data_IF_567757215662
#
_entry.id   IF_567757215662
#
_cell.length_a   1.000
_cell.length_b   1.000
_cell.length_c   1.000
_cell.angle_alpha   90.00
_cell.angle_beta   90.00
_cell.angle_gamma   90.00
#
_symmetry.space_group_name_H-M   'P 1'
#
loop_
_entity.id
_entity.type
_entity.pdbx_description
1 polymer ?
#
# COMPACT_ATOMS: atom_id res chain seq x y z
N UNK A 1 -0.86 19.85 -1.36
CA UNK A 1 0.23 19.39 -2.30
C UNK A 1 0.03 18.02 -1.73
N UNK A 2 -0.39 17.09 -2.58
CA UNK A 2 -1.35 15.72 -1.79
C UNK A 2 0.07 14.67 -1.51
N UNK A 3 -0.14 14.19 -0.70
CA UNK A 3 1.03 13.12 -0.81
C UNK A 3 0.14 11.57 -0.61
N UNK A 4 0.63 10.70 -1.27
CA UNK A 4 0.56 9.47 -1.37
C UNK A 4 1.03 8.09 -0.58
N UNK A 5 0.55 7.13 0.10
CA UNK A 5 1.32 5.67 0.71
C UNK A 5 0.58 4.94 -0.20
N UNK A 6 1.74 4.32 -1.21
CA UNK A 6 0.87 2.88 -1.87
C UNK A 6 1.56 2.06 -0.83
N UNK A 7 0.14 0.75 -0.42
CA UNK A 7 0.53 -0.20 0.49
C UNK A 7 0.28 -1.39 -0.93
N UNK A 8 1.50 -2.47 -0.61
CA UNK A 8 1.17 -3.65 -1.63
C UNK A 8 1.69 -4.61 -1.12
N UNK A 9 0.48 -5.69 -1.37
CA UNK A 9 0.37 -6.81 -1.16
C UNK A 9 0.17 -7.79 -1.59
N UNK A 10 0.62 -8.90 -1.45
CA UNK A 10 0.51 -10.88 -2.27
C UNK A 10 -0.91 -11.14 -2.19
N UNK A 11 -1.91 -11.26 -1.29
CA UNK A 11 -3.60 -11.89 -1.11
C UNK A 11 -4.41 -10.56 -0.99
N UNK A 12 -5.41 -9.80 -1.72
CA UNK A 12 -7.01 -9.05 -0.95
C UNK A 12 -7.68 -8.34 -2.13
N UNK A 13 -9.14 -8.56 -1.67
CA UNK A 13 -10.14 -8.33 -2.75
C UNK A 13 -10.49 -6.92 -3.12
N UNK A 14 -10.14 -5.77 -2.01
CA UNK A 14 -10.53 -4.48 -2.37
C UNK A 14 -9.51 -3.75 -2.96
N UNK A 15 -8.16 -4.28 -3.58
CA UNK A 15 -7.31 -3.62 -4.29
C UNK A 15 -7.04 -3.64 -5.64
N UNK A 16 -6.10 -2.97 -6.16
CA UNK A 16 -5.77 -2.83 -7.48
C UNK A 16 -5.23 -4.28 -7.89
N UNK A 17 -5.64 -5.35 -8.31
CA UNK A 17 -4.69 -6.62 -8.68
C UNK A 17 -3.99 -5.55 -10.18
N UNK A 18 -2.77 -6.28 -9.88
CA UNK A 18 -1.48 -5.97 -10.64
C UNK A 18 -1.70 -7.53 -11.42
N UNK A 19 -1.46 -7.29 -13.17
CA UNK A 19 -0.93 -7.82 -14.09
C UNK A 19 0.08 -8.06 -14.40
N UNK A 20 0.29 -9.22 -15.44
CA UNK A 20 1.69 -9.23 -15.56
C UNK A 20 2.09 -8.50 -16.84
N UNK A 21 3.53 -7.90 -16.91
CA UNK A 21 3.74 -7.13 -18.01
C UNK A 21 3.04 -7.30 -19.46
N UNK A 22 3.29 -6.84 -20.18
CA UNK A 22 2.74 -6.82 -21.81
C UNK A 22 3.89 -7.49 -22.28
N UNK A 23 5.27 -7.95 -21.84
CA UNK A 23 5.93 -9.13 -22.16
C UNK A 23 6.18 -10.08 -21.68
N UNK A 24 4.80 -9.98 -21.23
CA UNK A 24 4.78 -11.76 -19.93
C UNK A 24 5.32 -11.84 -18.97
N UNK A 25 6.37 -10.36 -18.07
CA UNK A 25 7.37 -10.87 -17.31
C UNK A 25 6.19 -10.96 -16.00
N UNK A 26 6.37 -11.72 -14.66
CA UNK A 26 5.82 -11.92 -13.82
C UNK A 26 5.69 -10.39 -13.44
N UNK A 27 4.10 -10.12 -12.36
CA UNK A 27 4.50 -9.17 -11.60
C UNK A 27 5.22 -8.98 -10.64
N UNK A 28 5.80 -8.27 -9.86
CA UNK A 28 6.65 -8.42 -8.90
C UNK A 28 5.48 -8.63 -7.35
N UNK A 29 4.11 -7.74 -7.84
CA UNK A 29 2.96 -7.36 -6.62
C UNK A 29 1.76 -7.89 -7.13
N UNK A 30 0.93 -8.55 -6.21
CA UNK A 30 0.11 -9.14 -6.51
C UNK A 30 -1.19 -8.20 -6.92
N UNK A 31 -1.16 -7.17 -5.65
CA UNK A 31 -2.03 -5.92 -5.65
C UNK A 31 -1.58 -4.67 -4.92
N UNK A 32 -2.18 -3.09 -5.03
CA UNK A 32 -1.78 -2.31 -4.34
C UNK A 32 -3.21 -1.21 -4.13
N UNK A 33 -2.59 -0.73 -2.89
CA UNK A 33 -3.86 0.57 -2.34
C UNK A 33 -2.87 1.47 -2.80
N UNK A 34 -3.86 2.82 -3.05
CA UNK A 34 -3.28 4.07 -3.02
C UNK A 34 -4.17 4.65 -1.91
N UNK A 35 -3.39 5.01 -0.77
CA UNK A 35 -4.06 6.14 0.48
C UNK A 35 -3.34 7.49 -0.54
N UNK A 36 -4.44 8.58 -0.34
CA UNK A 36 -4.12 9.76 -0.50
C UNK A 36 -4.44 11.16 0.85
N UNK A 37 -3.33 11.73 0.99
CA UNK A 37 -3.38 13.26 2.08
C UNK A 37 -3.21 14.27 1.64
N UNK A 38 -3.80 15.24 2.39
CA UNK A 38 -3.58 16.59 2.19
C UNK A 38 -1.72 16.85 2.34
N UNK A 39 -1.22 16.51 3.58
CA UNK A 39 0.29 17.13 3.91
C UNK A 39 0.86 15.65 4.56
N UNK A 40 2.26 15.77 4.80
CA UNK A 40 3.04 14.42 5.37
C UNK A 40 2.76 14.44 6.55
N UNK A 41 2.11 15.80 7.57
CA UNK A 41 1.76 15.60 8.99
C UNK A 41 0.75 14.70 9.05
N UNK A 42 -0.41 14.28 8.46
CA UNK A 42 -1.43 13.67 8.46
C UNK A 42 -1.11 12.36 8.26
N UNK A 43 -0.41 11.86 7.64
CA UNK A 43 0.70 10.89 7.34
C UNK A 43 1.07 10.43 8.38
N UNK A 44 2.06 10.91 9.23
CA UNK A 44 2.87 11.03 10.65
C UNK A 44 2.24 10.55 11.42
N UNK A 45 0.82 11.14 11.70
CA UNK A 45 -0.29 10.90 12.95
C UNK A 45 -1.36 9.52 12.57
N UNK A 46 -1.61 9.45 11.18
CA UNK A 46 -2.07 8.19 11.41
C UNK A 46 -0.78 7.06 11.53
N UNK A 47 0.32 7.09 11.03
CA UNK A 47 1.52 5.95 11.42
C UNK A 47 1.92 5.66 12.78
N UNK A 48 1.10 6.88 13.90
CA UNK A 48 1.51 7.31 15.10
C UNK A 48 0.28 6.19 15.75
N UNK A 49 -0.59 5.99 14.90
CA UNK A 49 -2.14 5.52 16.04
C UNK A 49 -1.99 4.25 16.13
N UNK A 50 -2.36 4.11 17.37
CA UNK A 50 -3.02 2.49 17.79
C UNK A 50 -3.44 1.27 16.50
N UNK A 51 -4.26 2.26 15.72
CA UNK A 51 -4.63 1.63 14.37
C UNK A 51 -3.89 0.88 13.09
N UNK A 52 -2.79 1.20 13.28
CA UNK A 52 -1.37 0.82 12.59
C UNK A 52 -1.43 -0.65 12.84
N UNK A 53 -1.38 -0.97 14.49
CA UNK A 53 -0.55 -1.62 14.50
C UNK A 53 -1.65 -2.74 14.45
N UNK A 54 -3.02 -2.84 14.79
CA UNK A 54 -4.19 -3.75 13.87
C UNK A 54 -4.06 -4.06 12.68
N UNK A 55 -3.80 -3.09 11.57
CA UNK A 55 -3.68 -3.39 10.13
C UNK A 55 -2.34 -4.23 9.92
N UNK A 56 -1.34 -3.93 10.78
CA UNK A 56 -0.17 -4.82 10.46
C UNK A 56 -0.77 -6.01 11.07
N UNK A 57 -1.48 -6.17 12.00
CA UNK A 57 -1.33 -7.68 12.53
C UNK A 57 -2.28 -8.21 11.47
N UNK A 58 -3.45 -7.95 10.92
CA UNK A 58 -4.34 -8.30 10.05
C UNK A 58 -3.54 -8.74 8.27
N UNK A 59 -2.32 -7.84 8.33
CA UNK A 59 -1.25 -8.47 7.37
C UNK A 59 -1.28 -10.38 6.95
N UNK A 60 -0.77 -10.67 7.92
CA UNK A 60 -1.22 -12.31 8.35
C UNK A 60 -2.14 -12.80 7.76
N UNK A 61 -3.15 -12.66 8.08
CA UNK A 61 -4.09 -12.88 7.44
C UNK A 61 -4.66 -13.66 5.79
N UNK A 62 -4.08 -12.37 5.44
CA UNK A 62 -4.23 -12.62 3.90
C UNK A 62 -2.92 -12.47 3.02
N UNK A 63 -1.66 -12.69 3.62
CA UNK A 63 -0.25 -12.81 2.54
C UNK A 63 0.07 -13.36 3.28
N UNK A 64 0.95 -13.86 2.41
CA UNK A 64 2.01 -14.79 2.59
C UNK A 64 3.53 -14.15 2.52
N UNK A 65 3.94 -12.78 2.12
CA UNK A 65 4.95 -11.57 2.43
C UNK A 65 4.76 -10.68 3.37
N UNK A 66 5.85 -9.82 3.32
CA UNK A 66 5.88 -8.50 4.51
C UNK A 66 5.03 -7.99 3.37
N UNK A 67 4.21 -7.10 3.80
CA UNK A 67 3.92 -5.75 3.17
C UNK A 67 5.09 -4.92 3.10
N UNK A 68 4.95 -3.67 1.95
CA UNK A 68 5.94 -2.76 1.64
C UNK A 68 5.01 -1.25 1.43
N UNK A 69 5.43 -0.37 2.14
CA UNK A 69 5.32 1.34 2.11
C UNK A 69 5.87 1.97 1.02
N UNK A 70 5.55 2.42 -0.08
CA UNK A 70 5.91 3.54 -0.59
C UNK A 70 4.97 5.04 -0.33
N UNK A 71 6.21 5.91 0.08
CA UNK A 71 5.30 7.16 0.30
C UNK A 71 6.02 8.06 -1.21
N UNK A 72 4.88 8.88 -1.20
CA UNK A 72 5.84 9.98 -2.36
C UNK A 72 4.66 10.99 -2.76
N UNK A 73 5.20 12.38 -3.30
CA UNK A 73 4.37 13.37 -3.72
C UNK A 73 3.94 13.37 -5.20
N UNK A 74 2.59 13.54 -4.76
CA UNK A 74 1.64 13.89 -6.20
C UNK A 74 2.14 15.33 -7.30
N UNK A 75 2.97 15.18 -8.00
CA UNK A 75 3.29 15.61 -8.94
C UNK A 75 2.44 16.29 -10.26
N UNK A 76 1.91 17.29 -9.70
CA UNK A 76 0.82 17.92 -10.88
C UNK A 76 2.00 19.17 -11.84
#
# INVERSE_FOLDING_TARGET
>A
MAFAVTVVFPNVPDATKFVDGLDGSPSLYAFGSVVTWDNIEQVKTAFAGPEVGEIMADVSNFSNKDVIFLMGEVLR
#
